data_IF_639916733334
#
_entry.id   IF_639916733334
#
_cell.length_a   1.000
_cell.length_b   1.000
_cell.length_c   1.000
_cell.angle_alpha   90.00
_cell.angle_beta   90.00
_cell.angle_gamma   90.00
#
_symmetry.space_group_name_H-M   'P 1'
#
loop_
_entity.id
_entity.type
_entity.pdbx_description
1 polymer ?
#
# COMPACT_ATOMS: atom_id res chain seq x y z
N UNK A 1 23.52 14.28 -49.19
CA UNK A 1 24.58 14.15 -48.44
C UNK A 1 23.58 13.33 -46.87
N UNK A 2 23.60 11.82 -47.05
CA UNK A 2 22.54 10.91 -46.32
C UNK A 2 23.76 9.99 -45.69
N UNK A 3 23.75 9.97 -45.33
CA UNK A 3 24.93 8.87 -44.21
C UNK A 3 24.41 7.76 -43.52
N UNK A 4 24.18 6.74 -44.07
CA UNK A 4 23.90 5.11 -43.74
C UNK A 4 24.59 4.75 -42.34
N UNK A 5 23.92 4.30 -41.67
CA UNK A 5 24.52 3.45 -40.67
C UNK A 5 23.83 2.12 -40.37
N UNK A 6 24.92 1.29 -40.86
CA UNK A 6 25.28 -0.19 -41.13
C UNK A 6 24.93 -0.88 -39.05
N UNK A 7 23.53 -2.12 -39.28
CA UNK A 7 23.54 -2.97 -38.59
C UNK A 7 23.79 -4.17 -38.20
N UNK A 8 24.95 -4.34 -37.41
CA UNK A 8 25.17 -5.67 -37.51
C UNK A 8 25.83 -6.08 -35.85
N UNK A 9 24.93 -6.79 -35.40
CA UNK A 9 25.30 -7.89 -34.56
C UNK A 9 25.40 -7.97 -32.91
N UNK A 10 24.81 -8.84 -32.14
CA UNK A 10 24.55 -10.29 -32.22
C UNK A 10 23.04 -10.72 -31.31
N UNK A 11 22.76 -11.26 -31.33
CA UNK A 11 21.87 -11.83 -31.38
C UNK A 11 22.73 -13.31 -29.49
N UNK A 12 21.65 -12.67 -28.24
CA UNK A 12 21.96 -13.81 -27.08
C UNK A 12 20.79 -15.03 -27.17
N UNK A 13 21.14 -15.81 -27.17
CA UNK A 13 20.75 -16.52 -27.44
C UNK A 13 20.78 -17.87 -25.70
N UNK A 14 20.17 -18.11 -24.83
CA UNK A 14 20.50 -18.58 -23.53
C UNK A 14 20.93 -19.99 -24.18
N UNK A 15 21.87 -20.93 -23.48
CA UNK A 15 21.83 -21.88 -22.91
C UNK A 15 20.74 -23.04 -22.32
N UNK A 16 20.76 -23.97 -23.69
CA UNK A 16 19.93 -25.49 -22.25
C UNK A 16 21.43 -26.14 -22.69
N UNK A 17 21.67 -27.04 -21.87
CA UNK A 17 21.99 -28.28 -21.59
C UNK A 17 22.08 -28.60 -20.17
N UNK A 18 21.87 -29.76 -19.39
CA UNK A 18 21.63 -31.44 -19.72
C UNK A 18 20.91 -31.97 -18.04
N UNK A 19 20.29 -33.07 -18.51
CA UNK A 19 19.76 -33.28 -17.24
C UNK A 19 20.98 -34.36 -16.86
N UNK A 20 20.79 -34.58 -15.77
CA UNK A 20 21.46 -35.37 -14.95
C UNK A 20 20.93 -35.59 -13.39
N UNK A 21 20.21 -37.34 -13.52
CA UNK A 21 19.82 -38.08 -12.43
C UNK A 21 20.87 -38.52 -11.43
N UNK A 22 20.88 -38.40 -10.25
CA UNK A 22 21.13 -39.29 -9.49
C UNK A 22 20.55 -38.88 -8.23
N UNK A 23 20.46 -39.40 -6.74
CA UNK A 23 20.58 -39.51 -5.73
C UNK A 23 19.89 -38.70 -4.43
N UNK A 24 18.57 -39.24 -4.67
CA UNK A 24 17.56 -38.81 -2.97
C UNK A 24 18.29 -39.16 -1.79
N UNK A 25 18.58 -37.98 -1.11
CA UNK A 25 18.67 -38.06 0.51
C UNK A 25 17.71 -36.85 1.44
N UNK A 26 17.42 -37.23 2.39
CA UNK A 26 16.14 -36.35 2.76
C UNK A 26 17.68 -35.05 3.62
N UNK A 27 16.25 -33.49 3.62
CA UNK A 27 17.34 -32.54 4.47
C UNK A 27 16.16 -32.26 5.42
N UNK A 28 16.28 -32.75 6.75
CA UNK A 28 16.20 -32.68 8.06
C UNK A 28 15.20 -30.82 8.83
N UNK A 29 14.00 -31.68 9.24
CA UNK A 29 13.13 -30.48 10.21
C UNK A 29 14.57 -30.21 11.46
N UNK A 30 14.81 -28.86 11.65
CA UNK A 30 15.22 -28.93 13.47
C UNK A 30 14.35 -28.26 13.83
N UNK A 31 14.01 -29.20 15.25
CA UNK A 31 13.07 -28.87 16.07
C UNK A 31 13.76 -28.20 16.94
N UNK A 32 13.39 -26.96 17.74
CA UNK A 32 13.69 -26.79 18.59
C UNK A 32 12.41 -26.57 19.89
N UNK A 33 12.74 -27.22 20.73
CA UNK A 33 12.02 -27.84 22.00
C UNK A 33 12.56 -28.69 23.26
N UNK A 34 13.22 -27.51 24.28
CA UNK A 34 12.57 -27.71 25.70
C UNK A 34 13.23 -26.87 26.50
N UNK A 35 11.90 -26.22 27.03
CA UNK A 35 11.86 -26.21 28.51
C UNK A 35 10.51 -26.46 28.98
N UNK A 36 10.74 -27.29 30.17
CA UNK A 36 9.08 -28.04 30.74
C UNK A 36 9.31 -27.56 32.26
N UNK A 37 8.13 -27.20 33.02
CA UNK A 37 7.80 -27.34 34.01
C UNK A 37 6.44 -27.15 34.31
N UNK A 38 5.68 -28.34 34.85
CA UNK A 38 4.23 -28.17 35.48
C UNK A 38 3.23 -27.08 35.43
N UNK A 39 2.19 -27.18 35.05
CA UNK A 39 1.06 -28.13 35.33
C UNK A 39 -0.13 -27.75 36.01
N UNK A 40 -1.07 -27.23 35.03
CA UNK A 40 -2.27 -27.36 36.09
C UNK A 40 -3.40 -26.61 34.96
N UNK A 41 -4.33 -27.50 34.31
CA UNK A 41 -5.98 -27.65 33.65
C UNK A 41 -6.32 -26.38 34.07
N UNK A 42 -6.25 -25.68 32.95
CA UNK A 42 -7.63 -24.41 32.65
C UNK A 42 -7.89 -24.43 31.42
N UNK A 43 -9.73 -24.23 31.34
CA UNK A 43 -10.19 -24.04 30.67
C UNK A 43 -9.75 -22.89 29.34
N UNK A 44 -9.31 -23.12 28.04
CA UNK A 44 -9.63 -22.34 27.32
C UNK A 44 -10.66 -21.08 27.01
N UNK A 45 -11.04 -20.62 27.74
CA UNK A 45 -11.74 -19.30 27.50
C UNK A 45 -11.16 -18.39 26.25
N UNK A 46 -11.50 -18.29 25.49
CA UNK A 46 -11.69 -17.65 23.92
C UNK A 46 -11.86 -16.01 24.29
N UNK A 47 -10.49 -15.72 24.86
CA UNK A 47 -10.33 -13.93 24.83
C UNK A 47 -11.07 -13.27 23.52
N UNK A 48 -11.90 -13.10 23.46
CA UNK A 48 -12.81 -12.03 22.35
C UNK A 48 -12.37 -10.67 23.15
N UNK A 49 -11.46 -9.71 22.30
CA UNK A 49 -11.01 -8.56 22.73
C UNK A 49 -12.13 -7.86 23.23
N UNK A 50 -12.09 -6.86 24.45
CA UNK A 50 -12.81 -6.08 25.14
C UNK A 50 -13.48 -5.06 23.67
N UNK A 51 -14.91 -5.45 23.40
CA UNK A 51 -15.40 -4.27 22.10
C UNK A 51 -14.93 -2.59 22.40
N UNK A 52 -15.00 -2.42 23.48
CA UNK A 52 -14.93 -0.75 23.96
C UNK A 52 -13.50 -0.24 23.51
N UNK A 53 -12.37 -1.36 23.35
CA UNK A 53 -11.24 -0.62 22.93
C UNK A 53 -11.17 -0.33 21.21
N UNK A 54 -11.92 -1.06 20.45
CA UNK A 54 -11.92 -1.33 19.27
C UNK A 54 -12.90 -0.18 18.82
N UNK A 55 -13.83 0.07 19.42
CA UNK A 55 -14.64 1.75 18.62
C UNK A 55 -13.54 2.62 18.54
N UNK A 56 -12.82 3.01 20.00
CA UNK A 56 -11.91 4.08 19.52
C UNK A 56 -10.50 3.73 18.82
N UNK A 57 -11.19 2.94 17.94
CA UNK A 57 -9.66 2.93 16.66
C UNK A 57 -10.56 3.56 15.29
N UNK A 58 -11.34 3.87 15.41
CA UNK A 58 -12.33 4.42 14.11
C UNK A 58 -12.34 5.17 13.62
N UNK A 59 -11.96 5.75 12.66
CA UNK A 59 -11.68 6.18 11.92
C UNK A 59 -12.58 7.25 11.04
N UNK A 60 -13.11 8.82 11.34
CA UNK A 60 -13.91 9.46 10.85
C UNK A 60 -14.17 10.42 9.97
N UNK A 61 -14.26 10.56 8.63
CA UNK A 61 -14.08 11.48 7.93
C UNK A 61 -13.24 12.81 8.13
N UNK A 62 -14.18 13.30 9.56
CA UNK A 62 -14.61 14.25 9.95
C UNK A 62 -13.00 14.58 10.40
N UNK A 63 -12.29 13.51 11.17
CA UNK A 63 -10.79 13.59 12.06
C UNK A 63 -9.60 13.18 10.84
N UNK A 64 -10.22 12.41 9.39
CA UNK A 64 -8.90 12.39 8.26
C UNK A 64 -9.09 13.04 7.18
N UNK A 65 -8.33 14.11 6.83
CA UNK A 65 -8.64 15.20 5.80
C UNK A 65 -8.92 14.12 4.50
N UNK A 66 -8.10 13.58 4.34
CA UNK A 66 -8.13 12.38 2.98
C UNK A 66 -9.55 11.85 2.77
N UNK A 67 -10.01 11.01 4.12
CA UNK A 67 -11.07 10.06 3.81
C UNK A 67 -12.57 11.68 4.08
N UNK A 68 -12.15 12.26 5.00
CA UNK A 68 -13.43 13.42 5.17
C UNK A 68 -13.67 14.05 3.54
N UNK A 69 -12.46 14.45 2.56
CA UNK A 69 -12.82 14.68 1.19
C UNK A 69 -13.85 14.17 0.57
N UNK A 70 -13.34 13.05 0.58
CA UNK A 70 -14.55 11.83 -0.07
C UNK A 70 -15.76 11.70 0.22
N UNK A 71 -15.95 11.67 1.78
CA UNK A 71 -17.57 12.21 2.03
C UNK A 71 -17.91 13.27 1.42
N UNK A 72 -17.26 14.44 1.83
CA UNK A 72 -17.73 15.86 0.95
C UNK A 72 -17.93 15.04 -0.09
N UNK A 73 -17.30 14.82 -0.91
CA UNK A 73 -17.52 14.36 -2.33
C UNK A 73 -18.31 13.75 -2.43
N UNK A 74 -19.16 12.85 -1.69
CA UNK A 74 -20.01 11.74 -2.14
C UNK A 74 -21.43 12.37 -1.93
N UNK A 75 -21.16 13.71 -1.28
CA UNK A 75 -22.46 14.87 -1.50
C UNK A 75 -23.54 14.11 -1.33
N UNK A 76 -24.01 13.28 -0.33
CA UNK A 76 -25.12 12.42 0.54
C UNK A 76 -25.58 11.80 -0.46
N UNK A 77 -25.07 11.09 -1.54
CA UNK A 77 -25.25 10.18 -1.93
C UNK A 77 -24.76 8.93 -1.07
N UNK A 78 -25.81 7.67 -1.49
CA UNK A 78 -25.24 6.40 -0.29
C UNK A 78 -23.86 5.91 -1.28
N UNK A 79 -23.37 5.74 0.17
CA UNK A 79 -22.16 4.42 -0.10
C UNK A 79 -21.86 3.43 -1.35
N UNK A 80 -23.39 2.48 -1.18
CA UNK A 80 -23.64 1.47 -1.72
C UNK A 80 -22.84 0.44 -1.50
N UNK A 81 -22.58 -0.43 -2.69
CA UNK A 81 -21.59 -1.33 -2.60
C UNK A 81 -20.86 -0.73 -3.00
N UNK A 82 -19.28 -0.98 -1.67
CA UNK A 82 -17.85 -0.43 -2.06
C UNK A 82 -17.09 -1.66 -2.13
N UNK A 83 -16.28 -1.13 -3.14
CA UNK A 83 -14.44 -2.07 -3.00
C UNK A 83 -13.73 -1.52 -2.59
N UNK A 84 -13.11 -1.79 -1.15
CA UNK A 84 -11.79 -1.08 -1.06
C UNK A 84 -10.79 -1.79 -1.74
N UNK A 85 -9.50 -1.92 -2.97
CA UNK A 85 -9.19 -2.23 -3.75
C UNK A 85 -7.79 -2.29 -3.95
N UNK A 86 -7.37 -1.96 -2.14
CA UNK A 86 -6.06 -2.17 -1.61
C UNK A 86 -6.15 -1.85 -0.08
N UNK A 87 -6.86 -2.85 0.60
CA UNK A 87 -7.33 -2.59 1.78
C UNK A 87 -6.22 -3.20 2.98
N UNK A 88 -6.28 -1.70 4.05
CA UNK A 88 -5.42 -1.80 4.95
C UNK A 88 -5.99 -1.72 6.45
N UNK A 89 -5.35 -1.65 7.54
CA UNK A 89 -6.42 -0.84 8.57
C UNK A 89 -7.10 0.29 8.47
N UNK A 90 -6.33 1.11 8.18
CA UNK A 90 -6.43 2.77 7.97
C UNK A 90 -7.89 2.64 7.41
N UNK A 91 -7.73 2.41 6.33
CA UNK A 91 -8.81 2.35 5.16
C UNK A 91 -10.07 1.51 5.80
N UNK A 92 -9.72 0.62 6.39
CA UNK A 92 -10.89 -0.95 6.65
C UNK A 92 -11.51 0.17 8.40
N UNK A 93 -11.14 0.70 8.95
CA UNK A 93 -11.55 1.65 10.18
C UNK A 93 -12.46 2.76 9.91
N UNK A 94 -12.34 3.49 8.44
CA UNK A 94 -12.68 4.08 7.91
C UNK A 94 -14.16 3.92 7.19
N UNK A 95 -14.04 2.76 6.71
CA UNK A 95 -15.30 2.21 5.79
C UNK A 95 -16.25 1.52 6.85
N UNK A 96 -16.00 0.86 8.02
CA UNK A 96 -16.40 0.62 9.45
C UNK A 96 -17.94 1.63 9.83
N UNK A 97 -17.61 2.93 9.28
CA UNK A 97 -18.06 4.16 10.01
C UNK A 97 -19.15 4.60 8.78
N UNK A 98 -19.08 3.88 7.27
CA UNK A 98 -19.91 4.20 6.20
C UNK A 98 -21.17 3.54 6.50
N UNK A 99 -21.48 2.88 7.20
CA UNK A 99 -22.87 2.03 7.53
C UNK A 99 -24.19 3.54 7.32
N UNK A 100 -23.95 4.05 8.82
CA UNK A 100 -24.61 5.54 8.79
C UNK A 100 -24.40 6.33 7.56
N UNK A 101 -23.74 6.01 6.29
CA UNK A 101 -23.53 6.66 5.15
C UNK A 101 -24.06 6.35 3.99
N UNK A 102 -25.25 5.10 4.06
CA UNK A 102 -25.74 4.21 3.09
C UNK A 102 -24.60 3.51 2.48
N UNK A 103 -23.64 2.89 3.35
CA UNK A 103 -22.98 1.76 2.63
C UNK A 103 -23.48 0.62 3.29
N UNK A 104 -24.02 -0.48 1.95
CA UNK A 104 -24.67 -1.67 1.81
C UNK A 104 -23.60 -2.89 2.32
N UNK A 105 -22.55 -3.10 1.58
CA UNK A 105 -21.52 -3.98 1.87
C UNK A 105 -19.87 -3.84 1.25
N UNK A 106 -18.88 -4.33 1.38
CA UNK A 106 -17.50 -4.06 1.16
C UNK A 106 -17.29 -4.87 0.89
N UNK A 107 -16.30 -5.34 0.05
CA UNK A 107 -15.14 -6.05 -0.46
C UNK A 107 -13.89 -5.60 -0.40
N UNK A 108 -12.78 -6.26 0.65
CA UNK A 108 -11.46 -5.51 1.00
C UNK A 108 -10.86 -6.50 0.45
N UNK A 109 -9.77 -5.82 -0.33
CA UNK A 109 -9.14 -7.24 -1.19
C UNK A 109 -7.79 -6.49 -0.54
N UNK A 110 -6.77 -7.32 -0.45
CA UNK A 110 -5.42 -7.33 0.00
C UNK A 110 -4.55 -8.59 -0.71
N UNK A 111 -3.22 -8.02 -1.18
CA UNK A 111 -2.83 -9.12 -1.71
C UNK A 111 -1.72 -10.23 -0.79
N UNK A 112 -1.82 -9.27 0.49
CA UNK A 112 -0.38 -9.80 1.62
C UNK A 112 -1.73 -10.70 2.71
N UNK A 113 -1.02 -11.81 3.08
CA UNK A 113 -1.88 -12.91 3.78
C UNK A 113 -1.30 -12.29 5.35
N UNK A 114 -0.59 -11.58 5.80
CA UNK A 114 -0.69 -10.93 7.14
C UNK A 114 -1.62 -9.86 7.38
N UNK A 115 -1.58 -9.40 6.31
CA UNK A 115 -2.82 -7.89 6.09
C UNK A 115 -3.67 -8.74 6.34
N UNK A 116 -4.12 -9.41 4.81
CA UNK A 116 -5.85 -10.05 5.27
C UNK A 116 -5.86 -10.58 6.73
N UNK A 117 -5.44 -11.08 7.49
CA UNK A 117 -5.19 -11.75 8.59
C UNK A 117 -5.69 -10.93 9.80
N UNK A 118 -4.86 -9.53 9.93
CA UNK A 118 -5.00 -8.12 10.75
C UNK A 118 -6.09 -7.42 10.51
N UNK A 119 -6.46 -7.51 8.85
CA UNK A 119 -8.24 -6.62 8.54
C UNK A 119 -9.13 -7.61 9.19
N UNK A 120 -9.38 -9.06 8.88
CA UNK A 120 -10.27 -10.15 9.24
C UNK A 120 -10.31 -9.90 11.06
N UNK A 121 -9.31 -9.82 11.16
CA UNK A 121 -9.53 -9.39 12.96
C UNK A 121 -10.04 -8.11 13.50
N UNK A 122 -9.52 -7.29 12.84
CA UNK A 122 -10.43 -6.06 13.14
C UNK A 122 -11.45 -5.69 12.62
N UNK A 123 -11.83 -5.93 11.95
CA UNK A 123 -13.45 -6.60 11.27
C UNK A 123 -14.08 -7.17 12.28
N UNK A 124 -13.43 -8.49 12.80
CA UNK A 124 -14.19 -9.16 13.62
C UNK A 124 -14.16 -8.05 15.20
N UNK A 125 -13.50 -7.50 15.36
CA UNK A 125 -13.59 -6.27 16.64
C UNK A 125 -14.36 -5.11 16.72
N UNK A 126 -14.38 -4.87 15.57
CA UNK A 126 -15.30 -3.80 15.08
C UNK A 126 -16.74 -3.75 15.56
N UNK A 127 -17.51 -5.78 14.62
CA UNK A 127 -18.64 -5.84 14.88
C UNK A 127 -18.84 -6.20 13.28
N UNK A 128 -18.05 -5.57 12.17
CA UNK A 128 -18.62 -5.18 10.76
C UNK A 128 -18.41 -6.22 10.15
N UNK A 129 -18.59 -7.99 10.53
CA UNK A 129 -18.41 -8.86 9.46
C UNK A 129 -19.16 -9.03 8.53
N UNK A 130 -20.88 -8.65 9.01
CA UNK A 130 -21.88 -8.52 8.08
C UNK A 130 -21.79 -7.84 7.13
N UNK A 131 -21.14 -6.78 7.21
CA UNK A 131 -21.11 -5.66 6.03
C UNK A 131 -19.49 -6.27 4.76
N UNK A 132 -18.63 -7.17 5.74
CA UNK A 132 -17.19 -6.47 5.28
C UNK A 132 -16.74 -7.97 5.17
N UNK A 133 -16.18 -8.19 3.67
CA UNK A 133 -15.95 -9.34 2.74
C UNK A 133 -14.08 -9.31 2.76
N UNK A 134 -13.52 -9.71 3.41
CA UNK A 134 -11.71 -9.79 3.45
C UNK A 134 -11.68 -10.89 2.51
N UNK A 135 -10.70 -10.01 1.44
CA UNK A 135 -10.39 -10.96 0.25
C UNK A 135 -8.79 -11.10 0.23
N UNK A 136 -8.35 -12.26 -0.32
CA UNK A 136 -6.95 -12.58 -0.21
C UNK A 136 -7.05 -12.69 -1.77
N UNK A 137 -6.05 -11.98 -2.54
CA UNK A 137 -5.76 -12.03 -3.58
C UNK A 137 -4.95 -10.98 -4.54
N UNK A 138 -4.70 -11.11 -6.09
CA UNK A 138 -3.56 -10.34 -6.70
C UNK A 138 -4.33 -9.48 -7.70
N UNK A 139 -4.48 -8.17 -7.72
CA UNK A 139 -5.07 -7.93 -9.18
C UNK A 139 -4.30 -8.21 -10.69
N UNK A 140 -3.09 -8.37 -10.66
CA UNK A 140 -2.47 -8.82 -11.65
C UNK A 140 -1.51 -10.44 -11.32
N UNK A 141 -2.20 -11.83 -11.31
CA UNK A 141 -1.25 -13.07 -10.27
C UNK A 141 -0.64 -12.91 -11.81
N UNK A 142 0.62 -13.97 -11.23
CA UNK A 142 1.58 -13.90 -12.38
C UNK A 142 1.80 -15.07 -13.03
N UNK A 143 0.48 -15.45 -13.46
CA UNK A 143 0.51 -16.89 -14.52
C UNK A 143 -0.30 -16.88 -15.53
N UNK A 144 1.65 -17.24 -15.84
CA UNK A 144 1.59 -17.92 -17.39
C UNK A 144 1.05 -18.61 -18.04
N UNK A 145 0.54 -19.57 -17.13
CA UNK A 145 -0.13 -20.55 -17.63
C UNK A 145 -1.74 -20.80 -17.73
N UNK A 146 -2.72 -19.63 -17.50
CA UNK A 146 -4.12 -19.35 -17.41
C UNK A 146 -3.98 -17.16 -17.17
N UNK A 147 -3.54 -16.67 -18.37
CA UNK A 147 -4.29 -15.33 -18.44
C UNK A 147 -5.86 -14.98 -18.20
N UNK A 148 -6.39 -15.55 -18.62
CA UNK A 148 -8.14 -15.31 -18.48
C UNK A 148 -8.60 -15.59 -17.39
N UNK A 149 -7.32 -16.27 -15.99
CA UNK A 149 -8.47 -16.91 -15.35
C UNK A 149 -7.94 -16.01 -13.69
N UNK A 150 -7.95 -14.95 -13.62
CA UNK A 150 -7.79 -14.00 -12.11
C UNK A 150 -9.08 -14.59 -11.39
N UNK A 151 -8.48 -15.49 -10.39
CA UNK A 151 -9.49 -16.25 -9.40
C UNK A 151 -10.30 -14.75 -8.62
N UNK A 152 -9.42 -13.86 -8.24
CA UNK A 152 -10.11 -12.87 -7.65
C UNK A 152 -11.44 -11.79 -8.02
N UNK A 153 -11.08 -11.90 -9.39
CA UNK A 153 -12.19 -11.18 -10.55
C UNK A 153 -13.16 -12.43 -10.35
N UNK A 154 -13.04 -13.83 -10.09
CA UNK A 154 -14.04 -14.48 -9.86
C UNK A 154 -15.05 -14.43 -8.58
N UNK A 155 -14.63 -14.01 -7.95
CA UNK A 155 -14.89 -14.03 -6.14
C UNK A 155 -15.58 -12.63 -6.16
N UNK A 156 -15.85 -11.54 -7.20
CA UNK A 156 -15.75 -10.30 -6.83
C UNK A 156 -16.89 -9.84 -7.28
N UNK A 157 -17.41 -8.72 -7.36
CA UNK A 157 -18.73 -8.47 -8.14
C UNK A 157 -18.31 -7.24 -9.33
N UNK A 158 -19.25 -7.04 -9.92
CA UNK A 158 -18.87 -6.12 -11.39
C UNK A 158 -20.19 -4.83 -11.35
N UNK A 159 -20.59 -4.53 -10.24
CA UNK A 159 -21.36 -3.83 -9.84
C UNK A 159 -21.15 -2.73 -8.63
N UNK A 160 -20.08 -1.97 -8.34
CA UNK A 160 -19.92 -1.16 -7.23
C UNK A 160 -20.79 -0.14 -8.00
N UNK A 161 -20.95 0.58 -6.35
CA UNK A 161 -21.29 2.24 -6.26
C UNK A 161 -19.82 3.08 -6.07
N UNK A 162 -18.93 2.90 -5.23
CA UNK A 162 -18.22 3.25 -5.26
C UNK A 162 -16.73 2.13 -5.11
N UNK A 163 -15.97 2.59 -5.68
CA UNK A 163 -14.27 1.69 -5.64
C UNK A 163 -13.53 3.02 -4.71
N UNK A 164 -12.81 2.57 -3.66
CA UNK A 164 -11.62 3.08 -3.25
C UNK A 164 -10.13 2.39 -3.49
N UNK A 165 -9.51 3.10 -3.80
CA UNK A 165 -7.88 2.96 -4.62
C UNK A 165 -7.14 3.52 -3.79
N UNK A 166 -6.76 2.90 -2.09
CA UNK A 166 -6.04 3.79 -1.20
C UNK A 166 -4.63 3.14 -1.06
N UNK A 167 -3.54 4.49 -1.96
CA UNK A 167 -2.20 3.92 -2.10
C UNK A 167 -2.17 3.09 -2.35
N UNK A 168 -3.15 2.28 -3.59
CA UNK A 168 -2.95 0.84 -4.02
C UNK A 168 -2.21 1.13 -5.34
N UNK A 169 -2.00 2.38 -5.97
CA UNK A 169 -1.12 2.12 -7.24
C UNK A 169 0.16 2.18 -7.04
N UNK A 170 0.59 3.14 -5.67
CA UNK A 170 2.04 3.34 -5.03
C UNK A 170 2.41 1.84 -5.05
N UNK A 171 1.59 0.68 -4.12
CA UNK A 171 2.27 -0.14 -3.39
C UNK A 171 1.93 -1.48 -4.27
N UNK A 172 1.63 -0.98 -5.60
CA UNK A 172 1.57 -2.34 -6.93
C UNK A 172 3.13 -2.73 -7.35
N UNK A 173 3.96 -1.78 -6.71
CA UNK A 173 5.12 -1.88 -7.55
C UNK A 173 6.09 -3.44 -6.96
N UNK A 174 5.32 -3.85 -5.35
CA UNK A 174 5.20 -4.75 -4.38
C UNK A 174 5.14 -5.71 -4.87
N UNK A 175 3.77 -5.84 -5.64
CA UNK A 175 2.65 -7.14 -5.51
C UNK A 175 2.45 -7.53 -7.25
N UNK A 176 2.23 -6.55 -7.90
CA UNK A 176 1.92 -6.62 -9.39
C UNK A 176 3.12 -5.31 -10.08
N UNK A 177 4.41 -6.02 -10.56
CA UNK A 177 5.57 -5.02 -10.98
C UNK A 177 5.24 -4.71 -12.73
N UNK A 178 5.23 -3.12 -13.13
CA UNK A 178 4.71 -2.91 -14.52
C UNK A 178 3.21 -3.06 -15.26
N UNK A 179 2.18 -2.86 -14.13
CA UNK A 179 0.75 -3.39 -14.24
C UNK A 179 0.35 -1.88 -13.64
N UNK A 180 0.75 -0.76 -13.06
CA UNK A 180 0.12 0.46 -12.80
C UNK A 180 -0.83 1.22 -13.43
N UNK A 181 -0.43 0.79 -14.83
CA UNK A 181 -0.89 1.60 -16.01
C UNK A 181 -2.51 0.83 -16.28
N UNK A 182 -2.37 0.24 -15.72
CA UNK A 182 -3.23 -1.14 -16.03
C UNK A 182 -4.65 -1.32 -14.84
N UNK A 183 -4.45 -0.34 -14.06
CA UNK A 183 -4.77 -0.44 -13.04
C UNK A 183 -6.14 0.09 -12.65
N UNK A 184 -5.95 1.07 -13.30
CA UNK A 184 -7.57 2.35 -13.89
C UNK A 184 -8.53 1.60 -14.24
N UNK A 185 -8.07 1.03 -15.54
CA UNK A 185 -8.80 0.41 -16.64
C UNK A 185 -9.60 -1.03 -15.52
N UNK A 186 -8.82 -2.00 -14.74
CA UNK A 186 -9.43 -3.00 -14.43
C UNK A 186 -10.26 -2.71 -13.34
N UNK A 187 -10.07 -1.45 -12.45
CA UNK A 187 -11.43 -0.97 -11.43
C UNK A 187 -12.22 -0.79 -11.99
N UNK A 188 -12.37 0.15 -13.26
CA UNK A 188 -13.51 0.60 -13.78
C UNK A 188 -14.60 -0.31 -14.63
N UNK A 189 -14.08 -1.22 -15.21
CA UNK A 189 -14.68 -2.41 -15.27
C UNK A 189 -15.26 -2.73 -14.42
N UNK A 190 -15.23 -2.79 -12.68
CA UNK A 190 -16.14 -3.36 -11.70
C UNK A 190 -17.12 -1.89 -11.38
N UNK A 191 -17.14 -1.00 -11.64
CA UNK A 191 -17.95 0.50 -11.43
C UNK A 191 -19.12 0.50 -12.29
N UNK A 192 -20.48 0.43 -11.77
CA UNK A 192 -21.76 0.49 -12.27
C UNK A 192 -21.43 2.20 -12.69
N UNK A 193 -22.21 2.26 -14.26
CA UNK A 193 -22.43 3.39 -14.70
C UNK A 193 -23.25 4.58 -13.65
N UNK A 194 -22.24 5.78 -13.54
CA UNK A 194 -22.48 6.59 -12.35
C UNK A 194 -21.85 6.36 -11.03
N UNK A 195 -21.28 5.21 -11.11
CA UNK A 195 -20.65 5.17 -9.93
C UNK A 195 -19.39 5.60 -9.56
N UNK A 196 -18.72 5.60 -8.19
CA UNK A 196 -17.47 6.36 -8.12
C UNK A 196 -16.20 5.76 -8.18
N UNK A 197 -15.32 6.64 -8.28
CA UNK A 197 -13.54 5.90 -7.86
C UNK A 197 -12.82 6.93 -7.59
N UNK A 198 -12.08 6.84 -6.09
CA UNK A 198 -11.41 7.60 -5.14
C UNK A 198 -9.90 7.60 -5.62
N UNK A 199 -9.29 7.93 -5.62
CA UNK A 199 -7.73 7.02 -6.18
C UNK A 199 -6.68 7.97 -5.04
N UNK A 200 -6.46 7.67 -4.30
CA UNK A 200 -5.67 8.58 -2.68
C UNK A 200 -4.03 8.12 -3.10
N UNK A 201 -3.59 8.83 -3.15
CA UNK A 201 -1.74 8.61 -3.39
C UNK A 201 -0.88 9.83 -2.96
N UNK A 202 0.35 9.12 -3.00
CA UNK A 202 1.34 10.10 -2.57
C UNK A 202 2.20 10.95 -3.36
N UNK A 203 2.31 11.93 -3.13
CA UNK A 203 3.19 12.75 -4.53
C UNK A 203 4.91 12.76 -4.66
N UNK A 204 5.70 12.02 -5.38
CA UNK A 204 6.76 11.32 -5.42
C UNK A 204 7.31 12.35 -4.54
N UNK A 205 8.14 12.08 -3.30
CA UNK A 205 9.01 12.92 -2.73
C UNK A 205 9.87 13.17 -3.37
N UNK A 206 11.19 14.22 -4.22
CA UNK A 206 11.90 14.94 -4.54
C UNK A 206 13.33 14.53 -3.82
N UNK A 207 14.55 13.95 -4.74
CA UNK A 207 15.45 14.05 -4.16
C UNK A 207 16.53 14.75 -3.02
N UNK A 208 15.95 16.08 -3.92
CA UNK A 208 16.15 17.16 -3.33
C UNK A 208 15.43 18.15 -2.53
N UNK A 209 15.49 19.58 -2.09
CA UNK A 209 14.69 20.66 -1.93
C UNK A 209 15.40 22.08 -1.94
N UNK A 210 15.85 22.53 -3.15
CA UNK A 210 16.79 23.73 -3.03
C UNK A 210 16.25 24.68 -2.05
N UNK A 211 16.96 25.07 -1.14
CA UNK A 211 16.89 26.41 -0.14
C UNK A 211 16.02 25.64 1.13
N UNK A 212 15.86 24.97 1.29
CA UNK A 212 14.84 24.59 2.06
C UNK A 212 15.77 22.24 3.19
N UNK A 213 16.99 23.54 3.89
CA UNK A 213 18.12 22.08 4.64
C UNK A 213 16.65 21.13 5.22
N UNK A 214 16.05 21.59 6.36
CA UNK A 214 15.06 20.82 6.82
C UNK A 214 13.91 19.96 6.20
N UNK A 215 13.90 20.17 4.89
CA UNK A 215 13.12 19.32 4.40
C UNK A 215 14.07 18.15 3.55
N UNK A 216 15.23 18.53 3.36
CA UNK A 216 16.29 17.71 2.88
C UNK A 216 16.75 16.66 3.64
N UNK A 217 16.56 16.74 5.19
CA UNK A 217 16.58 15.79 6.08
C UNK A 217 15.56 14.44 5.41
N UNK A 218 14.59 14.97 5.47
CA UNK A 218 13.21 14.10 5.07
C UNK A 218 13.70 13.10 4.06
N UNK A 219 13.98 14.14 2.43
CA UNK A 219 14.82 13.50 1.41
C UNK A 219 15.71 12.78 1.66
N UNK A 220 16.41 12.59 2.02
CA UNK A 220 17.68 11.82 2.73
C UNK A 220 16.96 10.93 3.20
N UNK A 221 16.42 10.66 4.68
CA UNK A 221 16.29 9.50 5.52
C UNK A 221 14.87 8.67 4.59
N UNK A 222 14.39 9.00 3.32
CA UNK A 222 13.78 8.78 2.31
C UNK A 222 14.79 7.63 1.37
N UNK A 223 15.82 7.96 0.86
CA UNK A 223 16.95 7.67 0.25
C UNK A 223 17.39 6.17 0.88
N UNK A 224 17.67 6.84 2.22
CA UNK A 224 18.60 5.94 3.50
C UNK A 224 17.39 4.93 3.60
N UNK A 225 15.89 4.80 3.52
CA UNK A 225 15.23 3.29 3.89
C UNK A 225 15.31 2.71 2.63
N UNK A 226 15.03 3.41 1.44
CA UNK A 226 15.33 2.88 0.10
C UNK A 226 16.16 2.29 0.27
N UNK A 227 17.26 2.53 0.21
CA UNK A 227 18.85 2.01 0.15
C UNK A 227 18.94 0.72 0.83
N UNK A 228 17.81 0.76 2.18
CA UNK A 228 18.37 -0.33 2.74
C UNK A 228 17.02 -1.38 2.52
N UNK A 229 16.09 -1.31 1.95
CA UNK A 229 15.41 -2.37 1.13
C UNK A 229 15.34 -2.72 0.17
N UNK A 230 16.11 -2.02 -1.19
CA UNK A 230 16.56 -2.20 -2.09
C UNK A 230 18.24 -3.54 -1.44
N UNK A 231 19.11 -3.54 -0.33
CA UNK A 231 20.13 -3.67 0.29
C UNK A 231 19.85 -5.61 0.73
N UNK A 232 18.20 -5.47 1.25
CA UNK A 232 17.64 -6.33 1.83
C UNK A 232 17.08 -7.47 0.38
N UNK A 233 17.13 -6.57 -0.62
CA UNK A 233 16.29 -7.66 -2.08
C UNK A 233 15.50 -7.66 -1.94
N UNK A 234 14.52 -6.37 -1.38
CA UNK A 234 12.94 -6.30 -1.51
C UNK A 234 13.05 -4.77 -2.48
N UNK A 235 11.61 -4.78 -2.97
CA UNK A 235 11.26 -3.93 -3.60
C UNK A 235 10.66 -2.74 -2.70
N UNK A 236 10.82 -1.34 -3.22
CA UNK A 236 10.60 -0.47 -2.55
C UNK A 236 8.70 0.10 -3.40
N UNK A 237 8.30 0.56 -2.59
CA UNK A 237 6.77 0.93 -3.21
C UNK A 237 7.58 2.35 -4.22
N UNK A 238 6.60 2.66 -5.14
CA UNK A 238 6.63 3.68 -5.99
C UNK A 238 5.58 4.70 -6.36
N UNK A 239 5.28 5.86 -5.75
CA UNK A 239 4.47 6.57 -5.90
C UNK A 239 4.19 7.54 -6.96
N UNK A 240 3.41 7.80 -7.41
CA UNK A 240 3.26 8.19 -8.73
C UNK A 240 2.66 9.75 -8.84
N UNK A 241 3.18 10.76 -9.83
CA UNK A 241 2.36 12.25 -9.60
C UNK A 241 1.18 11.94 -9.72
N UNK A 242 0.54 13.40 -8.80
CA UNK A 242 -1.20 13.51 -9.48
C UNK A 242 -1.22 13.73 -10.92
N UNK A 243 -0.33 14.80 -11.42
CA UNK A 243 -1.20 14.93 -12.87
C UNK A 243 -0.64 13.37 -14.00
N UNK A 244 -0.26 12.34 -13.44
CA UNK A 244 -0.06 10.76 -14.01
C UNK A 244 -1.37 10.03 -14.14
N UNK A 245 -1.87 10.29 -12.45
CA UNK A 245 -2.87 9.32 -12.14
C UNK A 245 -4.08 9.96 -13.17
N UNK A 246 -4.24 11.46 -12.79
CA UNK A 246 -5.35 12.68 -13.84
C UNK A 246 -5.32 12.38 -15.35
N UNK A 247 -4.33 12.30 -15.49
CA UNK A 247 -3.93 11.81 -17.06
C UNK A 247 -4.64 10.36 -17.74
N UNK A 248 -4.41 9.61 -16.46
CA UNK A 248 -4.74 8.22 -16.73
C UNK A 248 -6.10 7.98 -16.53
N UNK A 249 -7.10 9.20 -15.65
CA UNK A 249 -8.45 8.97 -15.53
C UNK A 249 -9.17 10.06 -16.68
N UNK A 250 -8.79 11.23 -17.37
CA UNK A 250 -9.03 11.61 -18.25
C UNK A 250 -8.74 11.06 -19.87
N UNK A 251 -7.86 10.38 -20.21
CA UNK A 251 -7.55 9.35 -21.36
C UNK A 251 -8.57 8.32 -21.05
N UNK A 252 -9.45 7.73 -20.19
CA UNK A 252 -10.08 6.22 -20.15
C UNK A 252 -12.20 7.40 -20.30
N UNK A 253 -11.94 6.27 -21.18
CA UNK A 253 -13.24 6.55 -22.08
C UNK A 253 -14.70 6.70 -21.46
N UNK A 254 -14.31 5.64 -20.21
CA UNK A 254 -15.50 5.51 -19.48
C UNK A 254 -15.73 6.67 -18.23
N UNK A 255 -14.51 7.36 -18.34
CA UNK A 255 -14.61 8.30 -17.02
C UNK A 255 -14.61 9.79 -17.23
N UNK A 256 -15.09 10.48 -16.07
CA UNK A 256 -15.36 11.93 -15.81
C UNK A 256 -14.07 12.21 -14.67
N UNK A 257 -13.70 13.12 -14.96
CA UNK A 257 -12.34 13.66 -13.97
C UNK A 257 -13.58 14.63 -13.27
N UNK A 258 -13.38 14.18 -12.42
CA UNK A 258 -13.85 14.95 -10.96
C UNK A 258 -13.12 15.83 -10.06
N UNK A 259 -13.37 16.81 -9.68
CA UNK A 259 -12.47 17.80 -8.77
C UNK A 259 -11.54 16.74 -7.46
N UNK A 260 -10.06 17.51 -8.00
CA UNK A 260 -9.10 16.68 -7.49
C UNK A 260 -8.92 17.22 -5.85
N UNK A 261 -8.24 17.02 -4.73
CA UNK A 261 -7.73 17.63 -3.75
C UNK A 261 -6.13 17.39 -3.46
N UNK A 262 -5.50 18.05 -3.40
CA UNK A 262 -3.76 18.18 -2.58
C UNK A 262 -4.36 18.37 -0.71
N UNK A 263 -3.43 17.62 -0.57
CA UNK A 263 -2.98 17.76 1.21
C UNK A 263 -1.77 17.40 1.53
N UNK A 264 -1.29 18.65 1.81
CA UNK A 264 0.15 18.90 2.60
C UNK A 264 0.38 17.87 3.73
N UNK A 265 2.09 17.15 3.24
CA UNK A 265 2.42 16.14 4.83
C UNK A 265 2.85 17.14 5.33
N UNK A 266 2.88 16.96 6.61
CA UNK A 266 3.49 17.89 8.05
C UNK A 266 4.05 17.05 8.48
N UNK A 267 5.65 16.62 8.56
CA UNK A 267 6.17 15.56 8.89
C UNK A 267 6.74 16.15 10.54
N UNK A 268 6.17 14.94 11.52
CA UNK A 268 6.74 15.50 12.07
C UNK A 268 8.21 14.46 12.82
N UNK A 269 9.07 14.59 14.15
CA UNK A 269 9.91 13.64 13.93
C UNK A 269 9.08 12.15 14.53
N UNK A 270 8.09 12.70 15.03
CA UNK A 270 8.00 10.73 15.07
C UNK A 270 7.66 10.30 13.83
N UNK A 271 7.33 10.66 13.07
CA UNK A 271 6.53 10.16 11.54
C UNK A 271 8.20 9.86 10.92
N UNK A 272 9.10 10.63 11.02
CA UNK A 272 10.11 11.03 10.32
C UNK A 272 11.10 9.91 10.95
N UNK A 273 11.05 9.27 12.56
CA UNK A 273 11.77 7.96 12.86
C UNK A 273 10.98 6.88 12.24
N UNK A 274 9.70 6.44 12.82
CA UNK A 274 9.16 5.23 11.43
C UNK A 274 9.36 5.21 10.34
N UNK A 275 9.70 6.21 9.70
CA UNK A 275 10.88 5.81 8.13
C UNK A 275 12.12 5.62 8.38
N UNK A 276 12.82 5.75 9.29
CA UNK A 276 13.88 5.01 9.74
C UNK A 276 13.81 4.02 10.46
N UNK A 277 12.80 3.69 10.82
CA UNK A 277 13.23 2.14 11.07
C UNK A 277 12.60 1.45 10.46
N UNK A 278 11.62 1.46 9.71
CA UNK A 278 11.43 1.30 7.81
C UNK A 278 12.89 0.58 7.53
N UNK A 279 13.79 1.45 7.44
CA UNK A 279 15.11 1.25 7.37
C UNK A 279 16.12 0.15 8.46
N UNK A 280 15.83 0.30 9.19
CA UNK A 280 16.50 -0.51 10.43
C UNK A 280 15.41 -2.43 10.45
N UNK A 281 14.42 -2.23 10.34
CA UNK A 281 13.98 -3.51 10.15
C UNK A 281 14.27 -4.83 9.31
N UNK A 282 15.21 -3.80 8.24
CA UNK A 282 16.02 -4.71 6.99
C UNK A 282 17.29 -5.46 7.16
N UNK A 283 18.06 -4.68 8.66
CA UNK A 283 19.24 -5.33 9.18
C UNK A 283 19.63 -6.51 9.33
N UNK A 284 18.58 -7.67 9.73
CA UNK A 284 18.63 -8.87 9.88
C UNK A 284 18.87 -9.99 8.71
N UNK A 285 18.49 -9.18 7.24
CA UNK A 285 18.78 -9.65 6.10
C UNK A 285 20.39 -8.87 5.37
N UNK A 286 21.33 -8.06 6.23
CA UNK A 286 22.39 -7.43 5.72
C UNK A 286 23.58 -8.71 6.21
N UNK A 287 24.93 -7.85 5.50
CA UNK A 287 26.02 -8.81 5.81
C UNK A 287 26.23 -7.38 7.47
N UNK A 288 27.13 -8.39 7.94
CA UNK A 288 27.22 -7.86 9.52
C UNK A 288 28.11 -6.20 9.42
N UNK A 289 28.94 -5.97 8.16
CA UNK A 289 29.73 -4.56 8.04
C UNK A 289 29.09 -3.73 7.63
N UNK A 290 27.87 -4.21 6.92
CA UNK A 290 27.26 -3.15 6.20
C UNK A 290 26.08 -2.66 7.10
N UNK A 291 25.56 -3.63 8.41
CA UNK A 291 24.87 -3.36 9.49
C UNK A 291 25.42 -1.83 10.16
N UNK A 292 26.63 -1.93 10.50
CA UNK A 292 27.17 -0.82 11.28
C UNK A 292 27.28 0.51 10.81
N UNK A 293 27.34 0.48 9.38
CA UNK A 293 27.82 1.74 8.87
C UNK A 293 26.40 2.26 8.42
N UNK A 294 25.45 1.47 7.90
CA UNK A 294 23.89 1.61 7.46
C UNK A 294 22.96 2.04 8.86
N UNK A 295 23.83 1.61 9.97
CA UNK A 295 23.27 1.93 11.67
C UNK A 295 23.68 3.45 11.99
N UNK A 296 24.76 3.61 11.57
CA UNK A 296 25.29 4.81 11.95
C UNK A 296 24.64 6.17 10.97
N UNK A 297 25.00 6.21 9.37
CA UNK A 297 24.10 6.54 8.74
C UNK A 297 22.53 7.23 9.39
N UNK A 298 21.66 6.09 9.42
CA UNK A 298 20.09 5.97 10.04
C UNK A 298 20.01 6.80 11.54
N UNK A 299 21.13 6.97 12.86
CA UNK A 299 21.42 7.28 13.89
C UNK A 299 21.64 9.16 13.54
N UNK A 300 22.33 9.51 12.76
CA UNK A 300 22.79 10.52 12.13
C UNK A 300 21.56 10.68 11.80
N UNK A 301 20.80 10.62 10.71
CA UNK A 301 19.61 11.12 10.30
C UNK A 301 18.40 11.62 11.13
N UNK A 302 18.53 10.56 12.38
CA UNK A 302 17.79 10.47 13.23
C UNK A 302 17.75 11.87 13.80
N UNK A 303 19.07 12.14 14.65
CA UNK A 303 19.37 13.06 15.19
C UNK A 303 19.28 14.40 13.95
N UNK A 304 19.27 14.45 12.99
CA UNK A 304 18.91 15.62 12.23
C UNK A 304 17.49 16.33 12.09
N UNK A 305 16.70 15.05 12.24
CA UNK A 305 15.16 14.90 11.98
C UNK A 305 14.63 15.71 13.39
N UNK A 306 15.58 15.47 14.25
CA UNK A 306 14.98 16.24 15.62
C UNK A 306 15.28 17.34 15.50
N UNK A 307 16.78 17.78 15.39
CA UNK A 307 17.21 19.15 15.30
C UNK A 307 16.22 19.77 14.36
N UNK A 308 15.98 19.45 13.11
CA UNK A 308 15.52 19.95 12.01
C UNK A 308 13.48 20.75 12.18
N UNK A 309 12.88 19.62 13.00
CA UNK A 309 11.88 19.43 13.71
C UNK A 309 11.43 20.76 14.59
N UNK A 310 12.67 20.50 15.88
CA UNK A 310 12.95 21.16 17.15
C UNK A 310 13.06 22.32 16.25
N UNK A 311 13.24 22.95 15.44
CA UNK A 311 13.65 24.44 15.07
C UNK A 311 12.84 24.91 14.11
N UNK A 312 11.39 24.15 13.59
CA UNK A 312 10.55 24.53 13.04
C UNK A 312 9.62 25.26 13.72
N UNK A 313 8.66 26.37 13.07
CA UNK A 313 7.58 27.07 14.16
C UNK A 313 6.66 25.90 14.86
N UNK A 314 6.53 25.07 14.61
CA UNK A 314 5.18 24.02 14.98
C UNK A 314 5.43 22.68 15.14
N UNK A 315 6.89 22.50 15.16
CA UNK A 315 7.52 21.33 15.33
C UNK A 315 7.43 20.42 14.48
N UNK A 316 7.22 21.00 13.13
CA UNK A 316 6.83 20.18 11.71
C UNK A 316 7.60 20.39 10.60
N UNK A 317 8.03 19.88 9.60
CA UNK A 317 8.17 20.44 8.40
C UNK A 317 7.53 19.54 7.56
N UNK A 318 7.07 20.58 6.40
CA UNK A 318 6.27 20.69 5.01
C UNK A 318 6.86 20.10 4.30
N UNK A 319 7.09 18.71 3.67
CA UNK A 319 7.29 18.31 2.53
C UNK A 319 6.04 17.67 1.43
N UNK A 320 5.99 17.93 0.19
CA UNK A 320 5.23 17.10 -0.82
C UNK A 320 3.62 16.92 -0.36
N UNK A 321 3.30 16.27 -0.81
CA UNK A 321 1.83 16.12 -0.47
C UNK A 321 0.71 14.89 -1.02
N UNK A 322 0.20 14.35 -0.39
CA UNK A 322 -1.25 13.31 -0.26
C UNK A 322 -2.10 14.38 -1.25
N UNK A 323 -3.03 12.99 -2.21
CA UNK A 323 -3.81 13.77 -3.25
C UNK A 323 -4.96 12.85 -3.12
N UNK A 324 -5.90 13.16 -3.74
CA UNK A 324 -7.33 12.13 -3.74
C UNK A 324 -7.60 12.77 -5.28
N UNK A 325 -7.46 11.56 -5.96
CA UNK A 325 -7.84 11.87 -7.48
C UNK A 325 -9.71 11.42 -7.72
N UNK A 326 -10.71 12.30 -7.84
CA UNK A 326 -12.15 11.81 -7.86
C UNK A 326 -12.57 11.24 -9.46
N UNK A 327 -13.16 10.38 -9.71
CA UNK A 327 -13.29 10.01 -10.98
C UNK A 327 -15.23 9.40 -11.29
N UNK A 328 -15.81 9.88 -12.22
CA UNK A 328 -17.18 8.57 -12.41
C UNK A 328 -17.21 8.19 -13.19
N UNK A 329 -18.27 7.07 -13.36
CA UNK A 329 -18.25 6.50 -14.49
C UNK A 329 -19.45 7.04 -15.20
N UNK A 330 -19.05 7.00 -16.59
CA UNK A 330 -19.54 7.63 -17.41
C UNK A 330 -21.18 6.52 -17.75
N UNK A 331 -22.31 7.14 -17.63
CA UNK A 331 -23.42 6.55 -18.05
C UNK A 331 -23.59 5.61 -18.83
#
# INVERSE_FOLDING_TARGET
>A
MLISIDNSLPLYLPNRMILGRIGSVPLLLASLSCFRSTGTTAMTVSKTPPVSGALSRLVFGKDDALFGWIEEQQEGRDFGKVLDAGTGLHSLRWLATLELKGMVSVDAITADRTMQKNVQQEVDALGVSHLSRVLIGNWFPDSITEPDQNPLLQDISSDYDVILADYLIGAMDGFSPYKQDQMISQLVGLLKPGGRLYVVGLQPIPDKTPGNDAANVICRVRQARDACILLAGHRCYREYPVDWVQRQVEDHPDLELLPSRQFPILYRHETICKQIQVGRSKFKLFRPELVSSMGALLDDLEKQSFEATSKAPNGKIQLGFDYVVTAEKRF
#
